data_IF_011340987151
#
_entry.id   IF_011340987151
#
_cell.length_a   1.000
_cell.length_b   1.000
_cell.length_c   1.000
_cell.angle_alpha   90.00
_cell.angle_beta   90.00
_cell.angle_gamma   90.00
#
_symmetry.space_group_name_H-M   'P 1'
#
loop_
_entity.id
_entity.type
_entity.pdbx_description
1 polymer ?
#
# COMPACT_ATOMS: atom_id res chain seq x y z
N UNK A 1 -21.58 38.52 -2.52
CA UNK A 1 -22.12 37.56 -1.80
C UNK A 1 -21.47 35.89 -2.34
N UNK A 2 -20.20 35.74 -1.48
CA UNK A 2 -19.49 35.16 -1.60
C UNK A 2 -19.49 33.97 -0.91
N UNK A 3 -20.58 32.82 -0.49
CA UNK A 3 -20.99 32.02 -0.03
C UNK A 3 -20.10 30.19 -0.09
N UNK A 4 -18.94 30.51 -0.30
CA UNK A 4 -17.93 29.13 -0.52
C UNK A 4 -18.39 28.27 1.14
N UNK A 5 -19.59 27.58 1.12
CA UNK A 5 -19.60 27.10 2.05
C UNK A 5 -18.27 25.77 2.23
N UNK A 6 -17.13 26.05 3.07
CA UNK A 6 -16.72 24.95 3.50
C UNK A 6 -17.33 23.72 4.34
N UNK A 7 -17.47 23.08 3.24
CA UNK A 7 -17.72 21.33 3.84
C UNK A 7 -17.36 21.16 4.89
N UNK A 8 -17.32 21.60 6.02
CA UNK A 8 -17.01 20.25 7.40
C UNK A 8 -16.63 19.03 7.02
N UNK A 9 -15.48 18.86 6.63
CA UNK A 9 -15.25 17.07 6.60
C UNK A 9 -15.47 16.29 7.54
N UNK A 10 -16.65 15.71 7.62
CA UNK A 10 -17.47 14.48 8.36
C UNK A 10 -16.36 14.15 9.38
N UNK A 11 -16.12 14.21 10.45
CA UNK A 11 -15.30 13.87 11.47
C UNK A 11 -15.90 12.35 11.98
N UNK A 12 -15.67 11.51 11.37
CA UNK A 12 -16.08 9.92 11.60
C UNK A 12 -14.89 9.83 12.72
N UNK A 13 -16.17 9.36 13.85
CA UNK A 13 -15.14 8.85 15.19
C UNK A 13 -14.66 7.79 14.80
N UNK A 14 -13.71 7.38 14.41
CA UNK A 14 -12.93 5.66 14.47
C UNK A 14 -12.63 5.64 15.18
N UNK A 15 -13.26 4.63 16.20
CA UNK A 15 -12.56 3.70 17.07
C UNK A 15 -11.53 2.88 17.00
N UNK A 16 -10.38 4.30 17.62
CA UNK A 16 -8.79 3.71 16.80
C UNK A 16 -8.61 2.16 17.96
N UNK A 17 -8.12 1.38 17.32
CA UNK A 17 -7.51 0.14 18.33
C UNK A 17 -6.49 -0.40 17.68
N UNK A 18 -6.33 -1.53 18.47
CA UNK A 18 -4.84 -2.53 17.66
C UNK A 18 -4.97 -3.26 15.98
N UNK A 19 -5.52 -2.87 15.04
CA UNK A 19 -5.95 -3.41 13.99
C UNK A 19 -4.72 -3.68 13.16
N UNK A 20 -4.27 -4.76 12.33
CA UNK A 20 -3.30 -5.82 11.81
C UNK A 20 -3.01 -4.29 10.81
N UNK A 21 -1.79 -3.60 10.25
CA UNK A 21 -1.21 -3.45 9.50
C UNK A 21 -1.04 -3.88 8.22
N UNK A 22 -1.06 -3.44 6.73
CA UNK A 22 -0.94 -4.28 5.50
C UNK A 22 0.19 -2.80 5.33
N UNK A 23 0.88 -3.70 4.89
CA UNK A 23 2.62 -2.74 4.33
C UNK A 23 2.50 -3.96 2.64
N UNK A 24 2.35 -2.83 2.01
CA UNK A 24 1.68 -3.82 0.17
C UNK A 24 3.39 -2.62 -1.17
N UNK A 25 4.01 -3.54 -1.31
CA UNK A 25 4.91 -3.89 -2.09
C UNK A 25 6.13 -3.29 -1.73
N UNK A 26 6.35 -3.10 -0.81
CA UNK A 26 7.92 -2.20 -0.27
C UNK A 26 9.15 -2.99 -1.20
N UNK A 27 8.92 -3.63 -1.69
CA UNK A 27 10.19 -4.33 -2.94
C UNK A 27 10.95 -3.78 -3.52
N UNK A 28 12.44 -4.40 -3.80
CA UNK A 28 13.60 -3.40 -4.61
C UNK A 28 12.79 -2.74 -6.17
N UNK A 29 11.96 -3.95 -7.13
CA UNK A 29 11.44 -3.62 -8.01
C UNK A 29 10.69 -2.38 -7.95
N UNK A 30 9.93 -1.86 -6.39
CA UNK A 30 9.34 -0.76 -6.61
C UNK A 30 10.39 0.40 -5.54
N UNK A 31 11.23 0.09 -5.22
CA UNK A 31 11.78 1.04 -4.48
C UNK A 31 13.17 1.25 -4.98
N UNK A 32 13.99 0.44 -5.19
CA UNK A 32 15.41 0.44 -5.67
C UNK A 32 16.20 0.84 -7.38
N UNK A 33 16.64 2.21 -7.01
CA UNK A 33 17.26 2.72 -8.28
C UNK A 33 17.46 1.93 -9.00
N UNK A 34 18.13 0.66 -9.11
CA UNK A 34 18.24 -0.54 -10.22
C UNK A 34 17.11 -0.69 -10.75
N UNK A 35 15.79 -0.50 -10.57
CA UNK A 35 14.64 -0.79 -11.32
C UNK A 35 14.58 0.42 -11.68
N UNK A 36 14.42 1.52 -11.61
CA UNK A 36 14.23 2.83 -12.63
C UNK A 36 14.26 2.94 -13.90
N UNK A 37 13.01 3.25 -14.44
CA UNK A 37 13.77 3.81 -15.89
C UNK A 37 12.97 5.14 -16.29
N UNK A 38 13.98 5.86 -15.56
CA UNK A 38 14.00 7.53 -16.35
C UNK A 38 13.64 8.06 -17.56
N UNK A 39 13.86 7.02 -18.43
CA UNK A 39 13.55 7.33 -19.76
C UNK A 39 12.20 7.56 -20.44
N UNK A 40 11.53 6.30 -18.83
CA UNK A 40 9.78 6.83 -19.23
C UNK A 40 8.94 7.42 -17.49
N UNK A 41 10.04 8.54 -16.89
CA UNK A 41 9.77 8.78 -15.92
C UNK A 41 9.38 7.44 -14.83
N UNK A 42 10.22 6.63 -14.55
CA UNK A 42 9.96 6.16 -13.66
C UNK A 42 10.71 5.96 -12.37
N UNK A 43 10.66 6.49 -11.48
CA UNK A 43 11.61 6.71 -10.65
C UNK A 43 10.94 6.63 -9.17
N UNK A 44 11.48 6.23 -8.11
CA UNK A 44 11.02 6.12 -6.97
C UNK A 44 11.91 7.30 -5.73
N UNK A 45 12.30 7.88 -6.10
CA UNK A 45 12.66 8.96 -5.00
C UNK A 45 12.04 9.39 -3.70
N UNK A 46 10.65 9.77 -3.65
CA UNK A 46 9.25 9.73 -3.15
C UNK A 46 9.07 8.78 -2.23
N UNK A 47 9.18 7.52 -2.75
CA UNK A 47 8.60 5.89 -1.79
C UNK A 47 10.30 5.84 -1.17
N UNK A 48 11.52 6.27 -2.26
CA UNK A 48 12.82 6.23 -0.88
C UNK A 48 12.64 6.80 1.06
N UNK A 49 11.95 8.73 0.13
CA UNK A 49 11.97 9.58 1.28
C UNK A 49 11.06 8.99 2.22
N UNK A 50 9.96 7.93 1.88
CA UNK A 50 8.92 7.94 2.79
C UNK A 50 9.13 6.55 3.54
N UNK A 51 10.20 5.64 3.26
CA UNK A 51 10.71 4.64 3.93
C UNK A 51 10.99 4.62 5.82
N UNK A 52 11.98 5.57 6.22
CA UNK A 52 12.31 5.79 7.10
C UNK A 52 11.65 5.57 8.21
N UNK A 53 10.23 6.82 7.54
CA UNK A 53 8.95 6.82 8.58
C UNK A 53 8.06 5.50 8.99
N UNK A 54 7.88 5.14 7.44
CA UNK A 54 7.46 3.71 7.42
C UNK A 54 7.93 2.90 8.90
N UNK A 55 9.16 3.06 8.43
CA UNK A 55 9.99 2.05 9.47
C UNK A 55 10.04 2.47 10.72
N UNK A 56 10.02 3.46 11.16
CA UNK A 56 9.89 4.11 12.73
C UNK A 56 8.19 3.88 12.96
N UNK A 57 7.71 3.72 12.32
CA UNK A 57 6.03 3.51 12.54
C UNK A 57 6.25 2.02 13.15
N UNK A 58 6.39 1.22 12.38
CA UNK A 58 6.13 -0.19 12.45
C UNK A 58 6.90 -0.52 13.52
N UNK A 59 8.24 -0.14 13.80
CA UNK A 59 8.57 -0.64 15.12
C UNK A 59 7.81 0.07 16.10
N UNK A 60 7.49 1.10 16.28
CA UNK A 60 6.66 1.88 17.33
C UNK A 60 5.37 1.16 17.55
N UNK A 61 4.83 0.85 16.31
CA UNK A 61 3.24 -0.29 15.98
C UNK A 61 3.40 -1.28 16.57
N UNK A 62 4.95 -2.10 16.51
CA UNK A 62 5.14 -3.32 16.95
C UNK A 62 5.04 -3.25 18.76
N UNK A 63 6.00 -1.87 19.44
CA UNK A 63 5.84 -2.22 20.40
C UNK A 63 4.60 -1.77 21.68
N UNK A 64 3.77 -1.18 20.50
CA UNK A 64 2.66 -1.17 21.23
C UNK A 64 1.80 -2.40 21.21
N UNK A 65 1.96 -3.76 20.49
CA UNK A 65 1.71 -4.84 20.36
C UNK A 65 0.45 -5.23 19.05
N UNK A 66 1.16 -4.13 18.38
CA UNK A 66 0.31 -3.96 16.82
C UNK A 66 0.95 -5.28 15.73
N UNK A 67 -0.06 -5.29 15.03
CA UNK A 67 0.42 -6.46 14.04
C UNK A 67 0.24 -6.27 12.66
N UNK A 68 2.03 -6.70 12.33
CA UNK A 68 2.05 -6.42 10.43
C UNK A 68 1.84 -7.21 9.90
N UNK A 69 1.64 -6.92 8.74
CA UNK A 69 1.31 -7.75 7.53
C UNK A 69 1.92 -7.05 6.33
N UNK A 70 3.46 -7.75 5.96
CA UNK A 70 3.77 -7.47 4.80
C UNK A 70 3.22 -8.09 3.68
N UNK A 71 3.00 -7.75 2.39
CA UNK A 71 2.67 -7.94 1.25
C UNK A 71 3.71 -7.80 -0.07
N UNK A 72 3.68 -8.70 -0.91
CA UNK A 72 4.92 -8.53 -1.68
C UNK A 72 4.09 -9.24 -2.91
N UNK A 73 4.66 -8.81 -4.17
CA UNK A 73 4.08 -9.88 -5.30
C UNK A 73 5.28 -10.38 -5.59
N UNK A 74 4.95 -11.77 -6.49
CA UNK A 74 5.16 -12.56 -7.58
C UNK A 74 6.27 -11.73 -8.14
N UNK A 75 7.15 -12.40 -8.91
CA UNK A 75 8.14 -11.82 -9.81
C UNK A 75 6.97 -11.56 -11.07
N UNK A 76 7.30 -10.50 -11.53
CA UNK A 76 6.36 -9.71 -13.25
C UNK A 76 6.49 -10.70 -13.81
N UNK A 77 6.55 -11.81 -13.83
CA UNK A 77 6.87 -13.04 -15.49
C UNK A 77 6.06 -13.36 -15.69
N UNK A 78 5.53 -14.28 -16.88
CA UNK A 78 4.88 -14.37 -17.72
C UNK A 78 4.48 -16.24 -16.84
N UNK A 79 5.26 -16.79 -15.99
CA UNK A 79 4.78 -18.24 -15.52
C UNK A 79 4.22 -17.90 -14.11
N UNK A 80 4.27 -16.25 -13.88
CA UNK A 80 3.39 -16.33 -12.49
C UNK A 80 2.21 -15.04 -12.57
N UNK A 81 2.05 -14.84 -13.65
CA UNK A 81 1.13 -13.60 -13.92
C UNK A 81 -0.07 -14.08 -13.63
N UNK A 82 -1.24 -13.67 -13.70
CA UNK A 82 -2.65 -14.38 -14.62
C UNK A 82 -2.42 -13.85 -16.00
N UNK A 83 -3.41 -14.18 -16.58
CA UNK A 83 -3.21 -14.29 -18.19
C UNK A 83 -3.43 -12.35 -18.49
N UNK A 84 -4.57 -11.93 -18.30
CA UNK A 84 -5.17 -10.92 -18.22
C UNK A 84 -3.97 -9.88 -18.12
N UNK A 85 -2.79 -9.70 -16.89
CA UNK A 85 -2.10 -8.87 -16.46
C UNK A 85 -0.99 -9.26 -17.51
N UNK A 86 -0.73 -10.76 -17.33
CA UNK A 86 0.93 -11.03 -18.63
C UNK A 86 0.26 -10.50 -19.78
N UNK A 87 -0.73 -10.33 -20.40
CA UNK A 87 -1.09 -10.47 -21.79
C UNK A 87 -1.24 -8.62 -21.69
N UNK A 88 -1.88 -7.95 -20.73
CA UNK A 88 -1.59 -6.22 -20.50
C UNK A 88 -0.06 -5.87 -20.24
N UNK A 89 0.89 -6.79 -20.18
CA UNK A 89 2.31 -6.17 -19.95
C UNK A 89 3.07 -6.50 -21.13
N UNK A 90 2.78 -7.79 -21.72
CA UNK A 90 3.39 -8.14 -22.75
C UNK A 90 3.02 -7.30 -23.94
N UNK A 91 1.72 -6.39 -24.43
CA UNK A 91 1.27 -5.94 -25.13
C UNK A 91 1.56 -3.86 -24.63
N UNK A 92 1.85 -4.03 -23.58
CA UNK A 92 2.29 -2.17 -23.37
C UNK A 92 3.56 -2.78 -22.76
N UNK A 93 4.28 -1.85 -23.61
CA UNK A 93 6.50 -1.64 -24.45
C UNK A 93 6.32 -1.00 -22.93
N UNK A 94 5.81 0.18 -22.41
CA UNK A 94 5.63 0.67 -20.67
C UNK A 94 5.44 0.20 -19.30
N UNK A 95 5.00 -1.52 -19.57
CA UNK A 95 4.97 -2.14 -18.65
C UNK A 95 5.82 -2.25 -17.81
N UNK A 96 6.55 -1.62 -16.97
CA UNK A 96 7.91 -1.27 -16.35
C UNK A 96 8.09 -2.82 -15.30
N UNK A 97 7.20 -3.31 -15.06
CA UNK A 97 7.43 -4.61 -13.87
C UNK A 97 7.68 -5.68 -14.36
N UNK A 98 7.55 -6.14 -15.84
CA UNK A 98 8.51 -7.20 -16.47
C UNK A 98 9.71 -7.06 -17.05
N UNK A 99 10.15 -7.86 -15.98
CA UNK A 99 11.69 -7.92 -15.58
C UNK A 99 12.08 -8.98 -15.98
N UNK A 100 12.90 -9.46 -17.01
CA UNK A 100 13.39 -10.51 -17.64
C UNK A 100 14.90 -10.58 -16.38
N UNK A 101 15.45 -9.69 -16.15
CA UNK A 101 16.61 -9.73 -15.28
C UNK A 101 16.39 -9.61 -13.34
N UNK A 102 17.40 -10.40 -12.91
CA UNK A 102 17.45 -9.95 -11.47
C UNK A 102 15.73 -10.57 -10.41
N UNK A 103 15.39 -11.19 -11.71
CA UNK A 103 14.15 -11.74 -10.94
C UNK A 103 13.92 -11.91 -9.93
N UNK A 104 14.78 -12.64 -8.97
CA UNK A 104 14.77 -13.19 -7.73
C UNK A 104 15.03 -11.79 -6.48
N UNK A 105 16.01 -11.16 -6.98
CA UNK A 105 16.20 -9.65 -6.25
C UNK A 105 14.81 -8.75 -6.45
N UNK A 106 14.22 -8.76 -7.22
CA UNK A 106 13.21 -8.19 -7.40
C UNK A 106 11.88 -7.77 -6.56
N UNK A 107 11.62 -9.38 -6.18
CA UNK A 107 10.52 -9.69 -5.19
C UNK A 107 11.45 -9.43 -3.61
N UNK A 108 12.73 -9.35 -3.64
CA UNK A 108 13.28 -9.19 -1.87
C UNK A 108 12.99 -7.37 -1.84
N UNK A 109 13.07 -7.45 -0.55
CA UNK A 109 12.19 -6.61 0.35
C UNK A 109 13.34 -5.23 0.44
N UNK A 110 13.05 -3.60 0.42
CA UNK A 110 13.57 -2.76 -0.29
C UNK A 110 15.02 -2.80 1.04
N UNK A 111 16.46 -2.33 1.12
CA UNK A 111 17.03 -2.12 1.97
C UNK A 111 16.38 -1.16 3.15
N UNK A 112 16.99 -1.82 4.26
CA UNK A 112 15.88 -1.04 5.83
C UNK A 112 14.58 -1.89 5.75
N UNK A 113 13.87 -2.02 4.94
CA UNK A 113 12.95 -3.41 5.43
C UNK A 113 12.96 -4.28 5.86
N UNK A 114 12.53 -4.79 6.80
CA UNK A 114 13.33 -5.93 7.66
C UNK A 114 11.58 -6.70 8.73
N UNK A 115 11.30 -7.00 8.02
CA UNK A 115 10.06 -8.16 8.48
C UNK A 115 10.57 -8.79 9.86
N UNK A 116 9.91 -9.39 10.52
CA UNK A 116 10.52 -9.98 11.83
C UNK A 116 9.52 -10.66 12.49
N UNK A 117 10.07 -11.89 13.33
CA UNK A 117 8.62 -12.25 13.99
C UNK A 117 8.05 -11.61 15.01
N UNK A 118 6.85 -11.09 15.14
CA UNK A 118 5.94 -12.47 14.47
C UNK A 118 4.97 -11.91 13.37
N UNK A 119 5.96 -11.01 12.65
CA UNK A 119 5.38 -10.44 11.60
C UNK A 119 4.94 -11.28 10.28
N UNK A 120 3.50 -11.15 9.56
CA UNK A 120 3.57 -12.03 8.68
C UNK A 120 3.79 -11.87 7.12
N UNK A 121 3.99 -12.57 6.08
CA UNK A 121 4.88 -12.32 5.07
C UNK A 121 3.53 -13.00 4.03
N UNK A 122 2.78 -11.93 2.88
CA UNK A 122 2.08 -12.69 2.05
C UNK A 122 2.49 -12.43 0.53
N UNK A 123 2.73 -13.36 -0.26
CA UNK A 123 2.99 -13.28 -1.67
C UNK A 123 1.32 -13.25 -2.60
N UNK A 124 1.85 -11.91 -3.57
CA UNK A 124 0.41 -11.85 -4.41
C UNK A 124 1.27 -11.79 -5.80
N UNK A 125 0.27 -12.79 -6.52
CA UNK A 125 0.62 -12.11 -7.88
C UNK A 125 -0.62 -11.68 -9.08
N UNK A 126 -1.33 -10.15 -8.77
CA UNK A 126 -1.79 -9.52 -8.91
C UNK A 126 -1.91 -8.04 -8.10
N UNK A 127 -2.74 -7.10 -8.30
CA UNK A 127 -2.79 -5.78 -7.60
C UNK A 127 -3.16 -6.02 -6.39
N UNK A 128 -4.49 -6.74 -5.96
CA UNK A 128 -4.87 -6.58 -4.65
C UNK A 128 -4.23 -7.99 -3.39
N UNK A 129 -3.85 -7.35 -2.23
CA UNK A 129 -3.33 -8.47 -1.13
C UNK A 129 -4.89 -8.93 -1.00
N UNK A 130 -5.47 -9.09 -1.52
CA UNK A 130 -6.89 -9.61 -0.67
C UNK A 130 -7.36 -11.11 -1.63
N UNK A 131 -6.79 -10.82 -2.91
CA UNK A 131 -6.68 -11.59 -3.72
C UNK A 131 -6.14 -13.17 -3.77
N UNK A 132 -5.50 -12.95 -2.65
CA UNK A 132 -4.57 -14.50 -1.63
C UNK A 132 -5.63 -15.05 -0.69
N UNK A 133 -6.24 -16.12 -0.64
CA UNK A 133 -6.77 -16.73 0.13
C UNK A 133 -6.75 -16.78 1.30
N UNK A 134 -5.65 -16.60 1.77
CA UNK A 134 -4.89 -17.33 2.87
C UNK A 134 -4.83 -16.16 3.75
N UNK A 135 -4.57 -14.84 3.10
CA UNK A 135 -5.27 -13.68 3.83
C UNK A 135 -6.46 -12.79 4.51
N UNK A 136 -7.25 -13.44 3.42
CA UNK A 136 -8.96 -13.45 3.84
C UNK A 136 -9.18 -15.12 5.12
N UNK A 137 -8.55 -15.54 5.22
CA UNK A 137 -8.64 -17.08 6.53
C UNK A 137 -8.08 -16.11 7.01
N UNK A 138 -6.81 -15.46 7.62
CA UNK A 138 -5.88 -15.14 8.33
C UNK A 138 -6.90 -13.57 9.07
N UNK A 139 -7.60 -13.08 8.50
CA UNK A 139 -9.07 -11.85 8.73
C UNK A 139 -10.15 -12.90 9.63
N UNK A 140 -10.39 -13.58 8.78
CA UNK A 140 -11.80 -14.38 9.28
C UNK A 140 -11.36 -15.20 10.86
N UNK A 141 -10.04 -16.05 10.57
CA UNK A 141 -9.40 -16.47 11.68
C UNK A 141 -9.53 -15.13 13.66
N UNK A 142 -9.14 -14.09 12.82
CA UNK A 142 -8.88 -13.31 13.83
C UNK A 142 -10.16 -12.64 14.32
N UNK A 143 -11.04 -12.58 12.74
CA UNK A 143 -12.26 -11.69 13.37
C UNK A 143 -11.94 -10.16 13.22
N UNK A 144 -10.92 -9.94 11.99
CA UNK A 144 -10.52 -8.62 11.95
C UNK A 144 -11.51 -7.48 10.89
N UNK A 145 -12.18 -6.88 11.20
CA UNK A 145 -13.31 -6.13 10.08
C UNK A 145 -12.82 -4.81 9.76
N UNK A 146 -11.45 -4.51 10.83
CA UNK A 146 -10.99 -2.81 10.51
C UNK A 146 -9.27 -3.46 10.44
N UNK A 147 -8.57 -2.69 9.44
CA UNK A 147 -7.31 -2.81 9.04
C UNK A 147 -6.98 -1.27 8.99
N UNK A 148 -4.87 -1.31 9.14
CA UNK A 148 -4.23 -0.19 8.99
C UNK A 148 -3.74 -0.72 7.35
N UNK A 149 -3.70 0.64 6.31
CA UNK A 149 -3.09 0.55 4.91
C UNK A 149 -1.58 1.17 4.53
N UNK A 150 -0.77 0.61 3.99
CA UNK A 150 0.17 1.57 3.57
C UNK A 150 0.82 1.20 2.51
N UNK A 151 1.98 1.34 2.14
CA UNK A 151 2.74 0.40 0.96
C UNK A 151 3.12 1.76 -0.51
N UNK A 152 3.12 0.83 -1.28
CA UNK A 152 2.76 1.58 -2.90
C UNK A 152 2.60 0.08 -3.84
N UNK A 153 2.33 0.69 -5.06
CA UNK A 153 1.84 2.54 -5.39
C UNK A 153 0.40 2.97 -5.09
N UNK A 154 -0.25 4.00 -4.60
CA UNK A 154 -1.07 4.54 -4.40
C UNK A 154 -2.33 4.09 -4.86
N UNK A 155 -2.15 4.45 -6.95
CA UNK A 155 -2.65 4.35 -7.67
C UNK A 155 -2.85 2.72 -8.04
N UNK A 156 -2.22 2.03 -8.05
CA UNK A 156 -2.35 0.44 -8.37
C UNK A 156 -2.58 -0.28 -7.11
N UNK A 157 -1.98 -0.67 -6.50
CA UNK A 157 -1.66 -2.02 -5.79
C UNK A 157 -2.26 -1.78 -4.05
N UNK A 158 -2.38 -0.30 -3.71
CA UNK A 158 -2.98 0.09 -2.68
C UNK A 158 -4.30 0.23 -3.15
N UNK A 159 -4.90 0.88 -4.02
CA UNK A 159 -6.16 1.19 -4.22
C UNK A 159 -6.48 0.12 -4.64
N UNK A 160 -5.91 -0.94 -5.23
CA UNK A 160 -6.71 -2.10 -5.63
C UNK A 160 -7.19 -3.22 -4.58
N UNK A 161 -5.62 -3.13 -3.66
CA UNK A 161 -6.21 -3.69 -1.84
C UNK A 161 -7.57 -2.65 -1.37
N UNK A 162 -7.46 -1.39 -1.09
CA UNK A 162 -8.69 -0.83 -0.84
C UNK A 162 -9.83 -1.07 -1.16
N UNK A 163 -9.89 -1.12 -2.24
CA UNK A 163 -11.34 -1.32 -3.45
C UNK A 163 -12.20 -2.93 -2.79
N UNK A 164 -11.00 -3.74 -3.30
CA UNK A 164 -11.05 -4.99 -2.82
C UNK A 164 -11.63 -5.81 -1.47
N UNK A 165 -10.52 -4.88 -0.49
CA UNK A 165 -11.03 -5.17 0.74
C UNK A 165 -12.75 -4.78 1.11
N UNK A 166 -12.94 -3.45 1.05
CA UNK A 166 -14.53 -2.36 0.90
C UNK A 166 -15.35 -3.67 0.36
N UNK A 167 -15.20 -4.20 -1.24
CA UNK A 167 -16.09 -5.18 -1.78
C UNK A 167 -16.39 -5.95 -0.82
N UNK A 168 -15.42 -6.59 0.29
CA UNK A 168 -15.47 -7.80 1.39
C UNK A 168 -15.88 -7.51 2.60
N UNK A 169 -16.63 -6.02 2.79
CA UNK A 169 -17.08 -5.58 3.70
C UNK A 169 -16.03 -5.25 5.17
N UNK A 170 -14.60 -4.94 4.56
CA UNK A 170 -13.85 -4.42 5.41
C UNK A 170 -13.64 -2.76 5.96
N UNK A 171 -13.02 -2.45 6.66
CA UNK A 171 -13.71 -0.95 7.15
C UNK A 171 -11.57 -0.48 7.30
N UNK A 172 -10.73 0.23 6.31
CA UNK A 172 -9.48 0.59 5.85
C UNK A 172 -8.97 1.82 6.67
N UNK A 173 -8.25 2.13 7.42
CA UNK A 173 -7.94 3.18 8.19
C UNK A 173 -6.37 3.58 6.93
N UNK A 174 -6.10 4.12 6.09
CA UNK A 174 -5.05 4.71 5.07
C UNK A 174 -4.54 5.80 5.44
N UNK A 175 -3.07 5.40 6.17
CA UNK A 175 -1.94 6.07 6.61
C UNK A 175 -1.73 6.90 5.90
N UNK A 176 -2.02 8.10 5.25
CA UNK A 176 -1.37 8.90 4.14
C UNK A 176 -0.23 9.27 3.99
N UNK A 177 0.53 9.16 4.94
CA UNK A 177 1.94 9.62 4.97
C UNK A 177 2.83 8.32 4.81
N UNK A 178 2.26 7.59 4.87
CA UNK A 178 3.03 5.98 4.46
C UNK A 178 2.10 5.51 3.31
N UNK A 179 1.85 6.39 2.44
CA UNK A 179 1.61 5.51 0.99
C UNK A 179 2.15 6.63 0.18
N UNK A 180 2.66 5.72 -1.25
CA UNK A 180 3.18 6.69 -2.27
C UNK A 180 3.02 6.15 -3.57
N UNK A 181 3.65 7.06 -4.76
CA UNK A 181 3.44 6.70 -5.78
C UNK A 181 4.82 7.24 -6.46
N UNK A 182 4.82 6.38 -7.62
CA UNK A 182 6.44 7.27 -8.09
C UNK A 182 6.13 8.73 -8.19
N UNK A 183 7.27 9.17 -8.77
CA UNK A 183 7.76 10.83 -8.93
C UNK A 183 7.17 11.48 -10.01
N UNK A 184 6.74 10.96 -11.13
CA UNK A 184 5.77 11.11 -12.23
C UNK A 184 4.55 12.16 -11.42
N UNK A 185 4.51 13.54 -12.13
CA UNK A 185 3.82 14.78 -11.79
C UNK A 185 2.34 14.35 -11.59
N UNK A 186 2.23 13.46 -12.77
CA UNK A 186 0.61 12.97 -13.13
C UNK A 186 -0.11 12.16 -12.23
N UNK A 187 1.17 11.02 -12.05
CA UNK A 187 0.79 10.06 -10.54
C UNK A 187 0.84 11.00 -9.44
N UNK A 188 1.44 11.75 -9.09
CA UNK A 188 1.79 12.26 -7.33
C UNK A 188 0.66 13.51 -7.85
N UNK A 189 -0.23 13.75 -8.68
CA UNK A 189 -1.46 14.64 -9.03
C UNK A 189 -2.75 13.54 -8.59
N UNK A 190 -2.17 12.79 -9.27
CA UNK A 190 -3.90 11.44 -8.91
C UNK A 190 -3.39 10.83 -7.54
N UNK A 191 -2.17 10.47 -6.51
CA UNK A 191 -2.17 10.28 -5.32
C UNK A 191 -2.99 10.95 -4.33
N UNK A 192 -2.53 12.48 -4.86
CA UNK A 192 -2.57 13.89 -3.99
C UNK A 192 -4.74 13.44 -4.05
N UNK A 193 -5.14 13.27 -5.19
CA UNK A 193 -6.52 13.21 -5.35
C UNK A 193 -7.35 12.25 -4.62
N UNK A 194 -6.56 10.88 -4.70
CA UNK A 194 -6.92 9.87 -3.82
C UNK A 194 -7.28 10.20 -2.37
N UNK A 195 -6.20 10.25 -2.01
CA UNK A 195 -5.85 10.73 -0.57
C UNK A 195 -7.00 12.03 0.04
N UNK A 196 -7.49 13.12 -0.89
CA UNK A 196 -8.10 14.11 -0.34
C UNK A 196 -8.96 13.98 -1.00
N UNK A 197 -9.87 13.63 -1.61
CA UNK A 197 -11.22 13.44 -2.07
C UNK A 197 -11.52 11.66 -2.24
N UNK A 198 -10.81 10.72 -3.12
CA UNK A 198 -11.61 9.42 -3.35
C UNK A 198 -11.50 9.01 -2.20
N UNK A 199 -10.91 8.20 -1.75
CA UNK A 199 -10.82 7.75 -0.79
C UNK A 199 -11.66 7.60 0.56
N UNK A 200 -11.30 9.23 1.21
CA UNK A 200 -12.40 9.85 2.51
C UNK A 200 -13.66 9.49 1.93
N UNK A 201 -13.87 9.37 0.96
CA UNK A 201 -15.61 10.14 0.21
C UNK A 201 -16.07 8.39 0.00
N UNK A 202 -15.08 7.42 -0.25
CA UNK A 202 -15.68 6.59 -0.44
C UNK A 202 -15.38 5.28 -0.09
N UNK A 203 -14.45 4.57 0.87
CA UNK A 203 -13.99 3.65 0.99
C UNK A 203 -13.25 3.54 2.14
N UNK A 204 -12.47 4.39 2.59
CA UNK A 204 -12.38 4.52 4.51
C UNK A 204 -11.62 5.68 5.07
N UNK A 205 -11.30 5.69 6.29
CA UNK A 205 -10.42 6.97 6.62
C UNK A 205 -9.17 7.15 6.69
N UNK A 206 -9.12 8.04 6.17
CA UNK A 206 -7.52 8.83 5.65
C UNK A 206 -7.42 9.64 7.06
N UNK A 207 -5.91 9.43 7.69
CA UNK A 207 -5.04 10.03 8.37
C UNK A 207 -3.37 9.79 8.46
N UNK A 208 -2.62 10.30 9.11
CA UNK A 208 -1.60 10.23 8.95
C UNK A 208 -1.23 9.62 9.96
N UNK A 209 -0.15 8.71 10.32
CA UNK A 209 0.20 7.65 11.27
C UNK A 209 0.84 8.48 12.48
N UNK A 210 1.29 9.98 12.67
CA UNK A 210 1.11 10.52 13.73
C UNK A 210 -0.33 10.61 14.47
N UNK A 211 -1.09 10.83 13.85
CA UNK A 211 -2.54 11.15 13.92
C UNK A 211 -3.68 10.06 14.70
N UNK A 212 -3.07 8.63 13.79
CA UNK A 212 -3.25 7.16 14.26
C UNK A 212 -2.86 7.28 16.08
N UNK A 213 -1.35 7.14 15.88
CA UNK A 213 -0.64 6.79 17.47
C UNK A 213 -1.52 7.91 18.50
N UNK A 214 -1.39 9.52 17.92
CA UNK A 214 -2.40 10.09 18.58
C UNK A 214 -3.28 9.48 19.59
N UNK A 215 -4.35 9.52 18.16
CA UNK A 215 -5.61 8.66 18.86
C UNK A 215 -5.84 7.42 19.62
N UNK A 216 -4.71 6.25 19.38
CA UNK A 216 -4.21 5.19 19.88
C UNK A 216 -3.73 5.34 21.34
N UNK A 217 -3.25 6.35 21.88
CA UNK A 217 -2.00 6.58 23.67
C UNK A 217 -3.77 7.25 24.10
N UNK A 218 -4.96 7.29 23.37
CA UNK A 218 -5.80 7.92 24.59
C UNK A 218 -7.15 6.96 24.39
#
# INVERSE_FOLDING_TARGET
MDETSKMEKPVINATVGLYPLIVVDLMKSCCSEKFERPDINITFNKIRQMIPRLVEFTNEYRGLGGKIIWVRSTPWRKEYLPKNINRLYRENPYATFYTEHDVEESVEFYDGISPREPDEIFTKNTYSAFADARLQKLFRKHRWDTYLLSGVFAEACVNATLIDSFTKGLFTIILSDLVESMDDEEQQAHKKYLITHQWPLMYGHVMTSNEFLKKLAK
#
